data_IF_859013358495
#
_entry.id   IF_859013358495
#
_cell.length_a   1.000
_cell.length_b   1.000
_cell.length_c   1.000
_cell.angle_alpha   90.00
_cell.angle_beta   90.00
_cell.angle_gamma   90.00
#
_symmetry.space_group_name_H-M   'P 1'
#
loop_
_entity.id
_entity.type
_entity.pdbx_description
1 polymer ?
#
# COMPACT_ATOMS: atom_id res chain seq x y z
N UNK A 1 4.29 42.85 -33.38
CA UNK A 1 4.27 41.47 -33.33
C UNK A 1 3.69 40.91 -32.72
N UNK A 2 3.33 40.96 -31.26
CA UNK A 2 2.99 40.37 -30.19
C UNK A 2 1.47 40.70 -29.81
N UNK A 3 0.60 41.49 -30.36
CA UNK A 3 -0.78 41.97 -30.27
C UNK A 3 -1.30 41.64 -30.96
N UNK A 4 -0.82 41.47 -32.74
CA UNK A 4 -1.76 40.22 -33.73
C UNK A 4 -1.47 38.89 -32.98
N UNK A 5 -1.33 37.75 -32.46
CA UNK A 5 -1.09 37.15 -31.52
C UNK A 5 -2.63 36.60 -31.05
N UNK A 6 -2.34 37.79 -30.09
CA UNK A 6 -3.19 37.51 -28.84
C UNK A 6 -4.92 38.15 -29.27
N UNK A 7 -4.99 38.56 -30.67
CA UNK A 7 -6.53 38.87 -31.14
C UNK A 7 -6.52 38.27 -31.89
N UNK A 8 -5.60 37.18 -32.77
CA UNK A 8 -5.71 35.66 -32.72
C UNK A 8 -6.64 34.68 -32.02
N UNK A 9 -5.82 34.94 -31.12
CA UNK A 9 -6.24 33.12 -30.06
C UNK A 9 -7.50 33.98 -29.51
N UNK A 10 -8.20 35.44 -28.74
CA UNK A 10 -9.34 35.36 -28.82
C UNK A 10 -10.46 35.50 -29.85
N UNK A 11 -10.07 35.81 -30.69
CA UNK A 11 -11.18 35.25 -31.49
C UNK A 11 -11.44 34.02 -32.43
N UNK A 12 -10.69 32.79 -31.79
CA UNK A 12 -10.48 31.34 -32.04
C UNK A 12 -11.01 30.56 -30.71
N UNK A 13 -11.04 31.38 -29.61
CA UNK A 13 -10.99 30.53 -28.41
C UNK A 13 -12.95 31.34 -28.57
N UNK A 14 -13.50 32.08 -28.84
CA UNK A 14 -14.68 32.81 -29.28
C UNK A 14 -15.66 32.00 -30.42
N UNK A 15 -15.10 31.66 -31.54
CA UNK A 15 -16.00 30.93 -31.76
C UNK A 15 -15.89 29.28 -31.58
N UNK A 16 -14.83 28.43 -31.00
CA UNK A 16 -15.07 27.19 -30.43
C UNK A 16 -16.47 27.53 -29.25
N UNK A 17 -16.14 28.24 -28.40
CA UNK A 17 -17.62 28.37 -27.23
C UNK A 17 -19.11 28.86 -28.22
N UNK A 18 -18.83 29.61 -29.18
CA UNK A 18 -20.21 29.61 -30.26
C UNK A 18 -20.85 27.86 -30.27
N UNK A 19 -19.63 27.46 -30.76
CA UNK A 19 -19.68 25.92 -31.18
C UNK A 19 -20.27 24.94 -30.35
N UNK A 20 -19.38 25.42 -29.76
CA UNK A 20 -20.17 24.00 -28.24
C UNK A 20 -21.52 24.50 -27.70
N UNK A 21 -22.29 26.12 -27.64
CA UNK A 21 -23.58 26.77 -27.34
C UNK A 21 -24.31 26.00 -28.46
N UNK A 22 -23.88 25.52 -29.70
CA UNK A 22 -25.30 25.02 -30.70
C UNK A 22 -25.19 23.36 -30.66
N UNK A 23 -24.11 22.97 -30.21
CA UNK A 23 -24.19 21.68 -29.77
C UNK A 23 -25.05 20.62 -29.22
N UNK A 24 -25.13 22.23 -27.84
CA UNK A 24 -25.89 21.93 -26.92
C UNK A 24 -27.00 21.42 -26.76
N UNK A 25 -28.15 22.20 -27.90
CA UNK A 25 -29.46 22.56 -28.30
C UNK A 25 -30.04 21.39 -28.87
N UNK A 26 -29.47 20.00 -28.89
CA UNK A 26 -30.04 18.85 -29.99
C UNK A 26 -29.74 17.79 -28.84
N UNK A 27 -30.49 17.76 -28.16
CA UNK A 27 -30.69 16.82 -27.08
C UNK A 27 -31.55 16.85 -25.93
N UNK A 28 -33.11 16.47 -26.45
CA UNK A 28 -34.15 16.38 -25.46
C UNK A 28 -35.43 15.78 -26.67
N UNK A 29 -35.28 14.61 -26.38
CA UNK A 29 -36.31 13.93 -26.91
C UNK A 29 -35.99 12.19 -27.07
N UNK A 30 -36.41 12.22 -25.24
CA UNK A 30 -36.99 10.21 -25.13
C UNK A 30 -37.74 10.15 -24.01
N UNK A 31 -38.95 9.67 -24.21
CA UNK A 31 -40.31 10.11 -23.16
C UNK A 31 -39.85 8.73 -22.12
N UNK A 32 -40.42 8.37 -20.75
CA UNK A 32 -40.37 7.18 -20.33
C UNK A 32 -41.30 6.39 -20.52
N UNK A 33 -41.23 4.53 -20.59
CA UNK A 33 -42.58 3.57 -20.32
C UNK A 33 -41.93 2.21 -19.18
N UNK A 34 -42.63 1.48 -18.68
CA UNK A 34 -42.58 1.32 -17.43
C UNK A 34 -42.00 -0.27 -17.16
N UNK A 35 -42.56 -0.42 -15.40
CA UNK A 35 -41.79 -1.67 -15.05
C UNK A 35 -42.46 -2.94 -15.43
N UNK A 36 -41.96 -3.93 -14.61
CA UNK A 36 -42.67 -5.59 -14.98
C UNK A 36 -42.07 -6.03 -13.70
N UNK A 37 -42.75 -6.88 -13.06
CA UNK A 37 -42.51 -7.72 -11.67
C UNK A 37 -42.38 -9.11 -12.44
N UNK A 38 -42.05 -10.06 -11.66
CA UNK A 38 -42.36 -11.23 -11.58
C UNK A 38 -41.24 -12.22 -11.04
N UNK A 39 -42.04 -12.88 -9.04
CA UNK A 39 -42.06 -13.50 -8.57
C UNK A 39 -41.83 -15.21 -8.99
N UNK A 40 -40.95 -15.92 -8.47
CA UNK A 40 -41.49 -17.12 -8.15
C UNK A 40 -40.23 -17.91 -7.61
N UNK A 41 -39.98 -18.59 -6.39
CA UNK A 41 -39.58 -19.68 -5.59
C UNK A 41 -39.18 -20.91 -6.73
N UNK A 42 -38.00 -21.44 -5.71
CA UNK A 42 -38.39 -22.50 -4.98
C UNK A 42 -37.31 -24.04 -5.48
N UNK A 43 -37.10 -24.62 -4.89
CA UNK A 43 -36.35 -26.50 -4.14
C UNK A 43 -34.74 -26.35 -4.99
N UNK A 44 -33.82 -27.10 -4.34
CA UNK A 44 -34.11 -27.71 -2.96
C UNK A 44 -32.46 -29.34 -3.27
N UNK A 45 -31.80 -29.02 -2.15
CA UNK A 45 -31.30 -30.00 -1.23
C UNK A 45 -30.34 -31.42 -2.12
N UNK A 46 -28.84 -31.09 -1.56
CA UNK A 46 -28.37 -32.13 -0.69
C UNK A 46 -27.77 -33.14 -2.09
N UNK A 47 -26.18 -33.11 -1.83
CA UNK A 47 -25.22 -34.44 -1.58
C UNK A 47 -24.07 -33.99 -0.78
N UNK A 48 -23.27 -34.19 -0.09
CA UNK A 48 -22.26 -34.77 0.86
C UNK A 48 -21.81 -36.22 0.15
N UNK A 49 -20.64 -36.17 0.33
CA UNK A 49 -19.44 -37.54 0.23
C UNK A 49 -18.24 -36.85 0.47
N UNK A 50 -17.77 -37.66 1.86
CA UNK A 50 -16.77 -37.87 2.42
C UNK A 50 -16.04 -39.20 1.96
N UNK A 51 -14.59 -39.59 2.20
CA UNK A 51 -13.87 -40.48 1.63
C UNK A 51 -12.54 -40.20 2.39
N UNK A 52 -12.84 -41.11 3.45
CA UNK A 52 -11.22 -41.29 4.41
C UNK A 52 -10.59 -42.38 3.60
N UNK A 53 -8.61 -42.64 3.85
CA UNK A 53 -9.09 -44.15 3.86
C UNK A 53 -7.40 -43.85 4.49
N UNK A 54 -7.14 -44.79 5.37
CA UNK A 54 -5.78 -44.78 6.47
C UNK A 54 -4.87 -45.92 5.94
N UNK A 55 -3.70 -45.89 6.59
CA UNK A 55 -2.68 -47.24 7.08
C UNK A 55 -1.29 -47.10 5.98
N UNK A 56 -0.36 -46.92 6.02
CA UNK A 56 1.14 -47.70 6.88
C UNK A 56 1.07 -49.02 6.61
N UNK A 57 2.58 -49.47 6.92
CA UNK A 57 4.04 -48.88 6.55
C UNK A 57 4.88 -50.05 5.86
N UNK A 58 6.25 -49.76 5.65
CA UNK A 58 7.03 -50.05 6.04
C UNK A 58 8.99 -49.89 6.32
N UNK A 59 9.67 -50.11 7.07
CA UNK A 59 10.59 -50.50 7.63
C UNK A 59 11.85 -49.72 7.31
N UNK A 60 12.94 -49.10 8.22
CA UNK A 60 14.05 -48.49 8.36
C UNK A 60 14.90 -50.24 8.10
N UNK A 61 16.64 -50.64 7.63
CA UNK A 61 17.27 -50.97 8.19
C UNK A 61 18.92 -50.78 8.04
N UNK A 62 19.92 -50.84 8.52
CA UNK A 62 21.02 -49.95 8.71
C UNK A 62 22.30 -50.09 7.48
N UNK A 63 23.11 -49.10 7.73
CA UNK A 63 24.54 -49.84 7.69
C UNK A 63 25.66 -49.03 8.49
N UNK A 64 26.24 -49.33 9.18
CA UNK A 64 27.76 -48.75 9.96
C UNK A 64 28.89 -49.30 8.59
N UNK A 65 29.95 -48.29 8.64
CA UNK A 65 31.21 -48.12 8.48
C UNK A 65 32.15 -47.60 8.84
N UNK A 66 32.90 -47.20 10.07
CA UNK A 66 34.14 -46.48 10.25
C UNK A 66 35.40 -47.45 9.25
N UNK A 67 35.82 -46.17 9.15
CA UNK A 67 37.57 -46.49 8.81
C UNK A 67 38.45 -45.60 9.52
N UNK A 68 39.25 -45.23 9.94
CA UNK A 68 39.96 -44.24 10.51
C UNK A 68 41.75 -44.63 9.96
N UNK A 69 42.40 -43.23 9.93
CA UNK A 69 43.93 -43.80 9.84
C UNK A 69 44.21 -41.89 10.00
N UNK A 70 45.57 -42.31 11.10
CA UNK A 70 46.21 -41.32 11.33
C UNK A 70 47.61 -40.66 10.46
N UNK A 71 48.84 -39.92 10.31
CA UNK A 71 49.56 -39.65 11.10
C UNK A 71 50.23 -38.84 10.43
N UNK A 72 50.80 -37.82 11.19
CA UNK A 72 52.37 -37.51 11.16
C UNK A 72 52.10 -35.73 10.55
N UNK A 73 53.00 -35.16 11.55
CA UNK A 73 53.70 -33.65 11.62
C UNK A 73 54.95 -33.60 10.98
N UNK A 74 55.69 -32.17 10.58
CA UNK A 74 56.88 -31.98 11.18
C UNK A 74 57.17 -30.28 10.81
N UNK A 75 57.73 -30.17 11.93
CA UNK A 75 58.11 -28.58 12.13
C UNK A 75 60.33 -28.63 11.56
N UNK A 76 59.90 -27.28 10.78
CA UNK A 76 61.40 -26.49 11.18
C UNK A 76 61.32 -24.91 10.78
N UNK A 77 61.90 -24.93 11.68
CA UNK A 77 62.95 -23.21 12.26
C UNK A 77 63.09 -22.33 11.24
N UNK A 78 62.76 -21.03 11.86
CA UNK A 78 63.64 -19.45 10.90
C UNK A 78 64.76 -19.18 11.13
N UNK A 79 65.06 -18.08 10.66
CA UNK A 79 65.78 -17.07 10.97
C UNK A 79 64.95 -15.20 10.57
N UNK A 80 65.50 -14.56 11.32
CA UNK A 80 65.04 -13.06 11.30
C UNK A 80 66.53 -12.16 11.39
N UNK A 81 65.76 -10.57 11.00
CA UNK A 81 65.76 -10.34 10.42
C UNK A 81 66.58 -9.35 9.43
N UNK A 82 66.18 -7.53 8.83
CA UNK A 82 66.43 -6.51 9.12
C UNK A 82 65.81 -5.19 9.15
N UNK A 83 65.13 -4.77 10.02
CA UNK A 83 64.95 -3.39 10.58
C UNK A 83 64.14 -2.67 9.59
N UNK A 84 62.89 -2.46 9.36
CA UNK A 84 62.33 -1.33 9.33
C UNK A 84 61.08 -0.91 10.31
N UNK A 85 60.67 0.39 10.48
CA UNK A 85 59.91 1.38 11.19
C UNK A 85 58.61 0.77 11.75
N UNK A 86 58.38 0.95 13.18
CA UNK A 86 57.40 1.23 13.79
C UNK A 86 56.46 1.46 13.43
N UNK A 87 54.65 1.28 13.05
CA UNK A 87 53.76 1.87 12.61
C UNK A 87 53.33 1.02 14.31
N UNK A 88 52.87 1.89 14.93
CA UNK A 88 52.12 1.42 16.38
C UNK A 88 50.47 1.24 16.22
N UNK A 89 50.02 0.05 15.41
CA UNK A 89 48.56 0.52 15.20
C UNK A 89 47.81 -0.02 16.71
N UNK A 90 46.96 1.05 17.26
CA UNK A 90 46.21 0.81 17.90
C UNK A 90 45.10 0.00 17.65
N UNK A 91 44.80 -1.11 17.88
CA UNK A 91 43.81 -1.72 17.60
C UNK A 91 42.63 -1.39 18.17
N UNK A 92 41.64 -0.95 17.88
CA UNK A 92 40.62 -0.12 18.77
C UNK A 92 39.95 -1.88 19.65
N UNK A 93 39.77 -1.70 20.77
CA UNK A 93 39.00 -2.42 21.96
C UNK A 93 37.50 -2.69 21.07
N UNK A 94 37.02 -3.79 20.50
CA UNK A 94 35.58 -4.48 20.39
C UNK A 94 34.92 -3.83 21.41
N UNK A 95 33.89 -2.82 21.43
CA UNK A 95 33.17 -2.59 21.46
C UNK A 95 31.61 -3.15 21.01
N UNK A 96 31.19 -4.01 22.06
CA UNK A 96 30.24 -4.80 21.78
C UNK A 96 28.86 -3.61 21.84
N UNK A 97 29.19 -3.05 20.81
CA UNK A 97 27.58 -2.23 20.65
C UNK A 97 26.50 -3.34 20.64
N UNK A 98 25.72 -3.39 20.86
CA UNK A 98 24.31 -3.91 20.59
C UNK A 98 23.37 -3.07 19.35
N UNK A 99 23.97 -3.61 18.52
CA UNK A 99 23.05 -2.84 17.53
C UNK A 99 21.24 -2.79 17.61
N UNK A 100 20.83 -2.02 18.47
CA UNK A 100 19.65 -1.37 18.28
C UNK A 100 19.28 -1.11 16.85
N UNK A 101 19.20 -2.06 16.05
CA UNK A 101 18.66 -2.19 14.60
C UNK A 101 17.73 -0.81 14.25
N UNK A 102 18.66 0.03 13.97
CA UNK A 102 17.52 1.47 13.37
C UNK A 102 16.76 1.22 12.65
N UNK A 103 15.00 1.11 12.50
CA UNK A 103 14.32 1.40 11.88
C UNK A 103 14.58 2.23 10.62
N UNK A 104 15.41 1.07 9.66
CA UNK A 104 15.31 1.48 8.37
C UNK A 104 14.19 0.80 7.35
N UNK A 105 13.37 1.94 7.16
CA UNK A 105 12.05 0.96 6.45
C UNK A 105 12.74 0.28 5.15
N UNK A 106 12.54 -1.46 5.42
CA UNK A 106 12.61 -1.64 4.23
C UNK A 106 11.49 -2.41 3.40
N UNK A 107 10.05 -2.08 3.59
CA UNK A 107 8.85 -2.48 2.69
C UNK A 107 8.63 -1.44 2.16
N UNK A 108 8.23 -1.99 0.88
CA UNK A 108 7.50 -1.23 -0.13
C UNK A 108 6.01 -2.15 -0.73
N UNK A 109 5.27 -1.11 -1.29
CA UNK A 109 3.93 -1.85 -1.95
C UNK A 109 3.94 -1.26 -3.06
N UNK A 110 2.98 -1.33 -3.68
CA UNK A 110 2.23 -0.93 -5.47
C UNK A 110 1.24 -0.73 -5.05
N UNK A 111 0.35 -0.85 -4.17
CA UNK A 111 -0.65 -0.56 -3.97
C UNK A 111 -2.14 -1.38 -4.64
N UNK A 112 -1.23 -2.58 -4.96
CA UNK A 112 -2.63 -3.59 -5.43
C UNK A 112 -2.84 -4.87 -4.63
N UNK A 113 -4.55 -4.22 -4.00
CA UNK A 113 -4.79 -4.41 -3.11
C UNK A 113 -5.11 -6.45 -3.35
N UNK A 114 -4.28 -6.98 -2.61
CA UNK A 114 -4.29 -8.36 -2.71
C UNK A 114 -5.31 -9.47 -2.07
N UNK A 115 -6.17 -8.51 -0.92
CA UNK A 115 -7.78 -9.61 -0.65
C UNK A 115 -8.15 -8.22 0.45
N UNK A 116 -9.37 -8.41 0.51
CA UNK A 116 -10.10 -7.59 1.74
C UNK A 116 -9.96 -8.21 3.31
N UNK A 117 -9.37 -8.33 3.92
CA UNK A 117 -9.35 -8.55 5.58
C UNK A 117 -10.52 -8.12 6.73
N UNK A 118 -10.83 -9.23 7.89
CA UNK A 118 -11.65 -8.68 8.49
C UNK A 118 -11.44 -8.12 9.89
N UNK A 119 -11.38 -7.47 10.52
CA UNK A 119 -10.79 -6.90 12.05
C UNK A 119 -11.48 -7.94 12.46
N UNK A 120 -10.76 -8.74 13.52
CA UNK A 120 -11.34 -9.85 14.47
C UNK A 120 -11.35 -9.19 16.16
N UNK A 121 -10.48 -8.42 16.23
CA UNK A 121 -10.22 -7.70 17.65
C UNK A 121 -8.95 -6.44 17.15
N UNK A 122 -9.46 -5.48 18.05
CA UNK A 122 -8.46 -4.38 18.11
C UNK A 122 -8.94 -3.67 19.58
N UNK A 123 -7.80 -3.13 20.13
CA UNK A 123 -7.98 -2.24 21.28
C UNK A 123 -6.53 -2.61 21.98
N UNK A 124 -6.50 -1.26 23.13
CA UNK A 124 -5.30 -1.31 23.74
C UNK A 124 -5.02 -3.20 24.50
N UNK A 125 -3.76 -3.06 24.94
CA UNK A 125 -3.33 -4.72 25.56
C UNK A 125 -3.73 -4.45 27.03
N UNK A 126 -3.71 -5.19 27.92
CA UNK A 126 -3.96 -5.21 29.18
C UNK A 126 -3.30 -3.93 30.11
N UNK A 127 -1.71 -4.04 29.56
CA UNK A 127 -0.66 -2.97 29.98
C UNK A 127 -0.89 -1.50 29.33
N UNK A 128 -2.20 -1.03 28.71
CA UNK A 128 -2.16 0.52 28.31
C UNK A 128 -1.23 0.52 27.35
N UNK A 129 -0.33 0.33 26.82
CA UNK A 129 0.80 0.66 26.06
C UNK A 129 1.05 0.13 24.72
N UNK A 130 0.27 -0.97 24.04
CA UNK A 130 0.31 -1.24 23.09
C UNK A 130 -1.27 -0.96 22.44
N UNK A 131 -1.37 -0.44 21.14
CA UNK A 131 -2.62 -0.38 20.84
C UNK A 131 -2.47 -1.77 19.66
N UNK A 132 -3.32 -2.68 19.75
CA UNK A 132 -3.17 -4.13 19.01
C UNK A 132 -4.22 -4.35 17.90
N UNK A 133 -4.46 -4.69 16.67
CA UNK A 133 -5.13 -5.32 16.14
C UNK A 133 -4.87 -6.68 15.55
N UNK A 134 -6.03 -7.39 15.36
CA UNK A 134 -5.80 -8.65 14.95
C UNK A 134 -6.52 -8.98 13.46
N UNK A 135 -6.32 -9.46 12.57
CA UNK A 135 -7.08 -9.27 11.13
C UNK A 135 -7.09 -10.98 10.81
N UNK A 136 -8.14 -11.35 10.21
CA UNK A 136 -8.37 -12.37 9.59
C UNK A 136 -8.20 -12.08 8.19
N UNK A 137 -7.20 -13.30 7.54
CA UNK A 137 -6.83 -12.67 6.16
C UNK A 137 -5.94 -14.42 5.51
N UNK A 138 -6.74 -14.73 4.06
CA UNK A 138 -5.96 -16.34 4.07
C UNK A 138 -5.06 -15.80 3.05
N UNK A 139 -4.63 -14.44 2.38
CA UNK A 139 -3.96 -14.68 1.16
C UNK A 139 -2.79 -14.08 1.30
N UNK A 140 -2.94 -12.91 2.22
CA UNK A 140 -1.50 -12.56 2.72
C UNK A 140 -0.93 -13.04 3.94
N UNK A 141 -1.27 -14.19 4.46
CA UNK A 141 -0.66 -15.23 5.35
C UNK A 141 0.14 -16.19 4.52
N UNK A 142 -0.29 -16.42 3.45
CA UNK A 142 0.70 -17.87 2.68
C UNK A 142 2.02 -17.92 3.17
N UNK A 143 2.47 -16.50 3.17
CA UNK A 143 4.14 -16.61 3.45
C UNK A 143 4.69 -15.50 4.02
N UNK A 144 3.83 -15.69 5.31
CA UNK A 144 4.00 -14.95 6.68
C UNK A 144 5.17 -14.75 7.60
N UNK A 145 5.98 -14.35 7.68
CA UNK A 145 7.02 -14.55 8.98
C UNK A 145 6.48 -13.32 9.67
N UNK A 146 7.32 -13.58 10.94
CA UNK A 146 7.71 -12.69 11.95
C UNK A 146 8.20 -11.53 11.59
N UNK A 147 7.60 -10.18 12.00
CA UNK A 147 8.43 -9.27 11.50
C UNK A 147 7.94 -8.68 10.06
N UNK A 148 7.23 -9.28 9.00
CA UNK A 148 7.04 -8.91 7.54
C UNK A 148 5.89 -7.93 7.86
N UNK A 149 5.83 -7.03 6.64
CA UNK A 149 5.16 -5.84 6.81
C UNK A 149 4.07 -6.33 5.78
N UNK A 150 3.18 -6.21 6.45
CA UNK A 150 1.84 -5.74 5.59
C UNK A 150 0.94 -4.35 5.41
N UNK A 151 0.47 -3.88 4.44
CA UNK A 151 -0.09 -2.75 4.80
C UNK A 151 -1.61 -2.98 4.67
N UNK A 152 -2.17 -2.42 5.84
CA UNK A 152 -3.57 -2.16 6.34
C UNK A 152 -3.96 -0.97 5.90
N UNK A 153 -4.90 -1.05 4.64
CA UNK A 153 -5.53 0.11 4.48
C UNK A 153 -4.59 1.11 4.16
N UNK A 154 -3.38 0.80 3.26
CA UNK A 154 -2.11 1.42 3.15
C UNK A 154 -1.40 2.14 4.07
N UNK A 155 -1.60 1.28 5.27
CA UNK A 155 -0.66 2.12 6.51
C UNK A 155 0.58 0.52 6.76
N UNK A 156 1.41 0.48 6.75
CA UNK A 156 2.84 -0.52 6.60
C UNK A 156 2.73 -0.79 7.84
N UNK A 157 2.25 -1.92 8.49
CA UNK A 157 2.27 -2.77 9.74
C UNK A 157 3.19 -3.99 9.94
N UNK A 158 3.89 -3.61 10.67
CA UNK A 158 4.82 -5.10 11.73
C UNK A 158 3.81 -6.29 11.98
N UNK A 159 3.59 -7.56 11.29
CA UNK A 159 3.27 -8.48 11.73
C UNK A 159 3.80 -8.88 13.11
N UNK A 160 3.11 -9.28 14.15
CA UNK A 160 3.57 -9.25 15.60
C UNK A 160 3.40 -10.71 16.16
N UNK A 161 2.42 -11.10 15.41
CA UNK A 161 1.86 -13.10 15.95
C UNK A 161 1.13 -13.21 14.52
N UNK A 162 1.08 -14.69 14.45
CA UNK A 162 0.24 -14.82 13.30
C UNK A 162 -0.48 -16.51 13.53
N UNK A 163 -1.27 -17.15 13.27
CA UNK A 163 -1.96 -17.96 13.03
C UNK A 163 -2.61 -18.62 11.77
N UNK A 164 -2.29 -19.51 11.50
CA UNK A 164 -2.18 -20.18 9.67
C UNK A 164 -3.45 -21.26 10.05
N UNK A 165 -3.79 -21.58 11.38
CA UNK A 165 -5.45 -22.46 11.30
C UNK A 165 -6.53 -21.86 11.38
N UNK A 166 -6.29 -20.44 11.95
CA UNK A 166 -7.51 -19.60 12.12
C UNK A 166 -7.23 -18.29 11.27
N UNK A 167 -5.75 -18.25 10.22
CA UNK A 167 -5.88 -17.30 9.08
C UNK A 167 -6.32 -16.04 9.74
N UNK A 168 -5.17 -16.16 11.03
CA UNK A 168 -5.45 -14.44 11.77
C UNK A 168 -4.17 -13.97 11.62
N UNK A 169 -3.52 -12.74 11.64
CA UNK A 169 -2.67 -11.87 12.26
C UNK A 169 -2.51 -10.86 13.30
N UNK A 170 -1.83 -10.63 13.93
CA UNK A 170 -1.19 -9.59 14.92
C UNK A 170 -0.27 -8.52 14.41
N UNK A 171 -0.92 -7.14 14.84
CA UNK A 171 -0.05 -6.18 14.35
C UNK A 171 -0.36 -5.15 15.55
N UNK A 172 0.62 -3.87 15.81
CA UNK A 172 0.66 -3.02 16.83
C UNK A 172 0.81 -1.87 15.90
N UNK A 173 -0.18 -1.14 16.48
CA UNK A 173 0.12 0.32 16.08
C UNK A 173 0.31 1.60 17.16
N UNK A 174 1.20 2.64 16.54
CA UNK A 174 2.02 3.75 17.08
C UNK A 174 1.12 4.77 17.58
N UNK A 175 1.36 5.55 18.48
CA UNK A 175 0.21 6.54 18.80
C UNK A 175 0.12 7.33 17.01
N UNK A 176 1.27 7.63 17.13
CA UNK A 176 1.26 8.64 15.79
C UNK A 176 0.47 7.92 14.24
N UNK A 177 0.63 6.26 14.22
CA UNK A 177 -0.58 5.65 13.33
C UNK A 177 -1.70 6.40 13.49
N UNK A 178 -2.04 5.72 14.48
CA UNK A 178 -3.86 6.23 15.02
C UNK A 178 -3.98 7.54 15.14
N UNK A 179 -3.06 8.80 15.20
CA UNK A 179 -3.56 9.98 14.92
C UNK A 179 -3.52 10.32 13.26
N UNK A 180 -2.61 9.46 12.44
CA UNK A 180 -2.40 10.02 11.13
C UNK A 180 -3.55 9.38 10.39
N UNK A 181 -3.69 8.49 10.43
CA UNK A 181 -4.66 6.89 9.69
C UNK A 181 -6.37 7.08 10.21
N UNK A 182 -6.90 6.76 9.66
CA UNK A 182 -8.70 6.04 9.41
C UNK A 182 -8.89 4.96 10.56
N UNK A 183 -7.28 3.74 10.81
CA UNK A 183 -7.04 2.78 11.25
C UNK A 183 -8.01 2.77 12.75
N UNK A 184 -8.23 3.96 13.26
CA UNK A 184 -8.54 4.08 15.21
C UNK A 184 -10.15 3.99 14.77
N UNK A 185 -10.74 4.49 14.13
CA UNK A 185 -12.47 4.54 13.45
C UNK A 185 -12.68 2.86 13.01
N UNK A 186 -11.81 2.02 13.29
CA UNK A 186 -11.91 0.68 12.99
C UNK A 186 -12.92 0.19 13.70
N UNK A 187 -13.43 -0.70 13.66
CA UNK A 187 -14.12 -1.96 14.78
C UNK A 187 -14.93 -3.10 14.68
N UNK A 188 -14.39 -3.84 15.65
CA UNK A 188 -14.57 -5.30 15.12
C UNK A 188 -15.46 -5.37 13.93
N UNK A 189 -15.07 -6.95 13.14
CA UNK A 189 -15.89 -7.16 11.58
C UNK A 189 -15.37 -5.63 10.44
N UNK A 190 -14.80 -4.84 10.98
CA UNK A 190 -14.48 -3.66 10.01
C UNK A 190 -13.55 -4.44 8.83
N UNK A 191 -14.13 -4.33 7.59
CA UNK A 191 -13.59 -4.52 6.46
C UNK A 191 -11.73 -3.78 6.51
N UNK A 192 -10.84 -4.42 5.41
CA UNK A 192 -9.81 -3.83 5.52
C UNK A 192 -9.09 -3.87 4.58
N UNK A 193 -8.51 -3.28 3.76
CA UNK A 193 -7.62 -3.52 2.08
C UNK A 193 -6.17 -4.10 2.62
N UNK A 194 -5.31 -5.47 2.31
CA UNK A 194 -4.83 -5.61 2.60
C UNK A 194 -3.80 -6.06 1.57
N UNK A 195 -2.53 -5.86 1.40
CA UNK A 195 -1.24 -5.86 0.93
C UNK A 195 0.02 -6.40 1.43
N UNK A 196 0.44 -7.50 1.22
CA UNK A 196 2.32 -7.78 1.24
C UNK A 196 3.17 -6.52 0.70
N UNK A 197 4.62 -6.63 1.66
CA UNK A 197 5.42 -6.02 1.01
C UNK A 197 6.16 -6.69 -0.55
N UNK A 198 6.23 -6.04 -1.15
CA UNK A 198 6.61 -6.32 -2.35
C UNK A 198 8.49 -7.10 -2.47
N UNK A 199 7.97 -8.66 -2.72
CA UNK A 199 9.64 -9.31 -3.11
C UNK A 199 10.55 -8.25 -4.19
N UNK A 200 11.64 -8.49 -4.42
CA UNK A 200 12.68 -7.85 -5.47
C UNK A 200 12.44 -8.04 -7.32
N UNK A 201 11.83 -9.19 -7.13
CA UNK A 201 10.91 -10.07 -8.59
C UNK A 201 9.46 -9.47 -8.79
N UNK A 202 8.91 -8.75 -7.72
CA UNK A 202 7.54 -8.50 -8.40
C UNK A 202 7.22 -8.40 -9.37
N UNK A 203 5.88 -7.85 -9.94
CA UNK A 203 5.99 -6.97 -11.21
C UNK A 203 4.86 -5.66 -10.31
N UNK A 204 5.66 -4.59 -10.35
CA UNK A 204 4.73 -3.09 -10.02
C UNK A 204 3.87 -2.96 -10.91
N UNK A 205 2.87 -3.01 -10.36
CA UNK A 205 1.34 -2.88 -11.13
C UNK A 205 0.24 -1.71 -10.88
N UNK A 206 1.52 -1.05 -9.67
CA UNK A 206 0.57 0.10 -9.55
C UNK A 206 2.01 0.92 -9.63
N UNK A 207 1.95 2.18 -8.61
CA UNK A 207 3.05 2.95 -8.33
C UNK A 207 4.13 2.58 -7.00
N UNK A 208 4.84 3.43 -6.68
CA UNK A 208 5.60 3.26 -5.78
C UNK A 208 4.77 3.97 -4.43
N UNK A 209 4.27 3.00 -3.52
CA UNK A 209 3.50 3.23 -2.17
C UNK A 209 4.50 2.71 -0.59
N UNK A 210 4.60 3.53 -0.05
CA UNK A 210 5.62 3.46 1.15
C UNK A 210 5.06 2.42 2.20
N UNK A 211 3.64 2.67 2.42
CA UNK A 211 2.77 2.25 3.66
C UNK A 211 2.49 3.38 4.64
N UNK A 212 3.13 4.85 4.13
CA UNK A 212 3.37 5.96 5.31
C UNK A 212 2.14 6.60 5.07
N UNK A 213 0.66 6.74 4.77
CA UNK A 213 -0.19 7.56 5.12
C UNK A 213 0.13 8.92 5.51
N UNK A 214 0.27 10.15 5.05
CA UNK A 214 0.75 11.08 5.15
C UNK A 214 -0.97 11.98 6.26
N UNK A 215 -1.90 11.11 5.58
CA UNK A 215 -3.22 11.95 6.97
C UNK A 215 -4.32 11.23 5.98
N UNK A 216 -5.65 11.64 5.79
CA UNK A 216 -6.75 10.77 5.59
C UNK A 216 -7.65 12.52 5.00
N UNK A 217 -8.64 11.90 4.61
CA UNK A 217 -9.71 12.69 3.65
C UNK A 217 -11.05 11.86 3.87
N UNK A 218 -11.76 13.16 3.79
CA UNK A 218 -13.39 12.36 3.52
C UNK A 218 -14.11 12.01 2.53
N UNK A 219 -14.72 11.36 2.05
CA UNK A 219 -15.87 10.74 0.67
C UNK A 219 -16.52 11.95 0.45
N UNK A 220 -16.65 12.98 -0.04
CA UNK A 220 -17.79 13.65 -0.31
C UNK A 220 -18.92 13.60 -1.55
N UNK A 221 -18.42 12.99 -2.17
CA UNK A 221 -19.06 12.48 -3.34
C UNK A 221 -19.15 10.89 -3.94
N UNK A 222 -20.06 10.30 -4.24
CA UNK A 222 -19.43 8.99 -4.96
C UNK A 222 -21.16 8.31 -6.18
N UNK A 223 -20.61 8.77 -7.25
CA UNK A 223 -21.73 8.73 -8.40
C UNK A 223 -21.40 7.65 -9.43
N UNK A 224 -22.31 6.71 -9.78
CA UNK A 224 -21.82 5.67 -10.68
C UNK A 224 -22.11 6.12 -12.13
N UNK A 225 -21.42 6.09 -12.93
CA UNK A 225 -21.11 5.96 -14.38
C UNK A 225 -20.65 4.89 -15.35
N UNK A 226 -21.71 4.31 -15.94
CA UNK A 226 -22.04 3.16 -16.57
C UNK A 226 -21.85 1.86 -15.59
N UNK A 227 -20.11 1.48 -15.61
CA UNK A 227 -19.77 0.27 -14.54
C UNK A 227 -18.54 0.88 -13.75
N UNK A 228 -18.50 1.82 -14.01
CA UNK A 228 -17.52 2.88 -13.20
C UNK A 228 -18.14 3.50 -12.52
N UNK A 229 -17.25 3.53 -11.19
CA UNK A 229 -18.10 4.63 -9.92
C UNK A 229 -17.20 5.62 -9.95
N UNK A 230 -17.27 7.30 -9.56
CA UNK A 230 -16.54 7.89 -9.50
C UNK A 230 -16.99 8.40 -7.65
N UNK A 231 -15.26 9.01 -7.69
CA UNK A 231 -15.49 9.23 -5.94
C UNK A 231 -14.60 10.35 -5.97
N UNK A 232 -15.16 11.28 -5.33
CA UNK A 232 -14.84 12.44 -5.10
C UNK A 232 -14.28 12.62 -3.35
N UNK A 233 -12.63 12.92 -2.89
CA UNK A 233 -12.59 12.94 -1.72
C UNK A 233 -12.17 14.28 -1.83
N UNK A 234 -12.08 15.27 -0.67
CA UNK A 234 -11.87 16.25 -0.44
C UNK A 234 -10.37 16.15 1.10
N UNK A 235 -9.63 16.87 0.65
CA UNK A 235 -8.25 17.05 1.70
C UNK A 235 -7.57 18.28 1.95
N UNK A 236 -6.94 18.04 3.43
CA UNK A 236 -6.17 18.93 3.57
C UNK A 236 -5.49 19.86 2.25
N UNK A 237 -5.19 21.21 2.61
CA UNK A 237 -4.29 21.95 1.25
C UNK A 237 -2.63 21.36 1.75
N UNK A 238 -2.61 20.57 2.78
CA UNK A 238 -0.76 20.24 2.84
C UNK A 238 -1.00 18.94 1.91
N UNK A 239 -1.71 18.39 1.87
CA UNK A 239 -1.44 16.72 0.99
C UNK A 239 -2.22 17.55 -0.28
N UNK A 240 -2.90 18.16 -0.76
CA UNK A 240 -3.72 18.29 -1.83
C UNK A 240 -2.43 19.21 -2.53
N UNK A 241 -1.85 19.77 -2.30
CA UNK A 241 -0.33 20.34 -3.18
C UNK A 241 0.44 18.94 -3.50
N UNK A 242 0.60 17.95 -3.21
CA UNK A 242 0.91 17.47 -4.08
C UNK A 242 0.39 16.16 -4.95
N UNK A 243 -1.35 16.05 -5.23
CA UNK A 243 -2.10 15.66 -6.32
C UNK A 243 -2.21 16.56 -7.13
N UNK A 244 -1.53 15.88 -8.44
CA UNK A 244 -1.53 16.42 -10.06
C UNK A 244 -2.68 16.04 -10.38
N UNK A 245 -3.57 16.16 -11.74
CA UNK A 245 -4.07 15.42 -12.42
C UNK A 245 -3.37 14.53 -13.35
N UNK A 246 -4.02 13.13 -13.38
CA UNK A 246 -3.17 11.93 -14.07
C UNK A 246 -2.12 11.82 -13.23
N UNK A 247 -1.83 11.95 -12.23
CA UNK A 247 -0.99 11.24 -10.99
C UNK A 247 -1.13 10.02 -10.32
N UNK A 248 -0.38 9.94 -9.93
CA UNK A 248 -1.13 8.66 -8.44
C UNK A 248 -1.11 9.03 -7.38
N UNK A 249 -1.66 8.53 -6.62
CA UNK A 249 -1.97 8.31 -5.22
C UNK A 249 -2.54 6.69 -4.51
N UNK A 250 -2.21 6.93 -3.57
CA UNK A 250 -2.81 5.52 -2.59
C UNK A 250 -4.08 6.11 -1.75
N UNK A 251 -5.12 5.77 -1.86
CA UNK A 251 -6.00 5.52 -0.99
C UNK A 251 -6.42 4.10 -0.22
N UNK A 252 -6.22 4.03 0.70
CA UNK A 252 -6.49 2.98 1.61
C UNK A 252 -5.86 1.86 1.25
N UNK A 253 -4.52 2.36 0.41
CA UNK A 253 -3.56 1.57 -0.06
C UNK A 253 -4.00 0.68 -1.32
N UNK A 254 -4.77 1.45 -1.87
CA UNK A 254 -5.30 1.18 -3.61
C UNK A 254 -4.61 2.69 -4.42
N UNK A 255 -3.92 2.03 -4.91
CA UNK A 255 -2.79 2.95 -6.12
C UNK A 255 -3.84 3.77 -7.37
N UNK A 256 -4.20 4.30 -7.31
CA UNK A 256 -5.13 4.75 -7.90
C UNK A 256 -4.79 6.46 -8.83
N UNK A 257 -5.01 6.29 -10.06
CA UNK A 257 -4.90 7.55 -10.93
C UNK A 257 -6.02 8.79 -10.59
N UNK A 258 -5.61 9.76 -10.32
CA UNK A 258 -6.22 11.18 -10.23
C UNK A 258 -6.80 11.57 -11.48
N UNK A 259 -8.24 11.99 -11.76
CA UNK A 259 -8.53 12.66 -12.94
C UNK A 259 -8.65 13.65 -12.73
N UNK A 260 -9.28 14.44 -11.65
CA UNK A 260 -9.37 16.34 -12.02
C UNK A 260 -8.63 16.81 -10.16
N UNK A 261 -8.14 17.74 -10.36
CA UNK A 261 -8.45 18.48 -8.67
C UNK A 261 -8.87 19.53 -8.96
N UNK A 262 -9.57 19.78 -7.53
CA UNK A 262 -10.46 20.87 -7.13
C UNK A 262 -9.39 22.12 -6.37
N UNK A 263 -8.90 22.77 -6.37
CA UNK A 263 -7.95 23.57 -5.63
C UNK A 263 -9.10 24.26 -4.20
N UNK A 264 -10.22 25.29 -5.16
CA UNK A 264 -10.74 26.18 -4.14
C UNK A 264 -11.61 25.15 -3.36
N UNK A 265 -12.39 24.39 -4.03
CA UNK A 265 -13.04 23.05 -2.87
C UNK A 265 -11.97 21.68 -2.00
N UNK A 266 -10.88 21.97 -2.14
CA UNK A 266 -9.74 21.44 -1.45
C UNK A 266 -10.07 19.48 -1.87
N UNK A 267 -10.44 19.46 -2.72
CA UNK A 267 -10.80 17.99 -3.56
C UNK A 267 -10.28 17.24 -4.44
N UNK A 268 -9.81 16.12 -4.20
CA UNK A 268 -9.85 15.65 -6.01
C UNK A 268 -10.34 14.46 -6.12
N UNK A 269 -10.60 14.14 -7.83
CA UNK A 269 -11.44 12.80 -7.86
C UNK A 269 -10.61 11.41 -8.56
N UNK A 270 -11.25 10.34 -8.53
CA UNK A 270 -10.99 9.38 -9.66
C UNK A 270 -11.77 8.09 -9.55
N UNK A 271 -11.83 7.65 -10.37
CA UNK A 271 -12.79 6.49 -11.28
C UNK A 271 -12.22 5.33 -10.58
N UNK A 272 -13.08 4.24 -9.94
CA UNK A 272 -13.21 3.20 -9.56
C UNK A 272 -13.65 2.04 -10.97
N UNK A 273 -13.02 1.35 -11.84
CA UNK A 273 -13.71 0.44 -12.39
C UNK A 273 -14.06 -0.92 -11.62
N UNK A 274 -15.18 -1.47 -12.12
CA UNK A 274 -15.85 -2.73 -11.79
C UNK A 274 -14.57 -4.07 -11.25
N UNK A 275 -14.19 -3.91 -11.84
CA UNK A 275 -12.98 -4.90 -11.17
C UNK A 275 -12.92 -4.64 -9.83
N UNK A 276 -11.76 -3.23 -9.95
CA UNK A 276 -11.42 -2.81 -8.62
C UNK A 276 -12.60 -2.78 -7.47
N UNK A 277 -13.41 -2.31 -7.75
CA UNK A 277 -14.66 -2.16 -6.99
C UNK A 277 -15.14 -3.14 -6.17
N UNK A 278 -14.82 -4.18 -6.73
CA UNK A 278 -15.24 -5.96 -5.57
C UNK A 278 -13.76 -6.38 -5.36
N UNK A 279 -12.71 -5.50 -4.93
CA UNK A 279 -11.50 -5.85 -4.49
C UNK A 279 -10.79 -4.58 -3.61
N UNK A 280 -11.73 -3.83 -3.34
CA UNK A 280 -11.31 -2.52 -2.22
C UNK A 280 -12.52 -2.43 -1.27
N UNK A 281 -11.76 -1.97 -0.17
CA UNK A 281 -13.11 -1.41 0.74
C UNK A 281 -13.99 -0.30 0.12
N UNK A 282 -13.24 0.57 -0.71
CA UNK A 282 -13.81 1.76 -0.90
C UNK A 282 -15.14 2.18 -1.81
N UNK A 283 -15.88 1.65 -2.15
CA UNK A 283 -16.78 1.00 -2.50
C UNK A 283 -17.85 0.72 -1.75
N UNK A 284 -17.10 -0.01 -0.42
CA UNK A 284 -17.96 -0.22 1.00
C UNK A 284 -18.62 1.06 1.70
N UNK A 285 -17.78 2.00 1.65
CA UNK A 285 -17.63 2.85 2.36
C UNK A 285 -19.14 3.75 1.95
N UNK A 286 -19.34 4.78 2.85
CA UNK A 286 -20.00 5.93 2.73
C UNK A 286 -19.33 7.43 2.24
N UNK A 287 -20.56 7.91 1.81
CA UNK A 287 -19.55 9.65 1.89
C UNK A 287 -20.39 10.32 2.95
N UNK A 288 -19.28 11.06 3.66
CA UNK A 288 -18.44 11.04 4.85
C UNK A 288 -17.81 10.62 5.58
N UNK A 289 -17.53 9.20 4.86
CA UNK A 289 -16.69 8.42 5.54
C UNK A 289 -15.18 8.83 5.52
N UNK A 290 -14.10 8.19 6.60
CA UNK A 290 -12.50 8.58 5.99
C UNK A 290 -12.28 7.95 5.19
N UNK A 291 -10.75 7.88 4.39
CA UNK A 291 -9.82 6.93 3.84
C UNK A 291 -8.54 8.09 4.12
N UNK A 292 -7.59 6.69 4.37
CA UNK A 292 -6.33 7.08 4.19
C UNK A 292 -5.42 7.31 3.46
N UNK A 293 -4.68 8.26 3.25
CA UNK A 293 -4.10 9.43 1.92
C UNK A 293 -2.16 9.24 1.91
N UNK A 294 -2.06 8.08 0.82
CA UNK A 294 -0.63 8.49 0.77
C UNK A 294 -0.20 9.10 -0.82
N UNK A 295 0.08 10.11 -0.60
CA UNK A 295 0.66 10.92 -1.97
C UNK A 295 1.99 10.31 -2.54
N UNK A 296 1.98 10.28 -3.97
CA UNK A 296 3.01 10.07 -4.52
C UNK A 296 4.64 10.57 -3.88
N UNK A 297 5.06 9.62 -3.39
CA UNK A 297 6.73 10.18 -2.74
C UNK A 297 7.57 11.01 -3.80
N UNK A 298 7.57 11.22 -4.98
CA UNK A 298 8.11 12.20 -6.05
C UNK A 298 7.66 13.32 -6.00
N UNK A 299 6.40 13.64 -5.77
CA UNK A 299 6.05 15.64 -5.45
C UNK A 299 6.51 15.69 -3.82
N UNK A 300 6.84 15.21 -3.03
CA UNK A 300 7.68 15.48 -1.75
C UNK A 300 9.25 15.56 -2.02
N UNK A 301 9.84 14.74 -2.79
CA UNK A 301 11.08 14.98 -3.53
C UNK A 301 11.34 16.07 -4.68
N UNK A 302 10.87 16.15 -4.93
CA UNK A 302 10.70 17.88 -6.02
C UNK A 302 10.44 18.76 -5.17
N UNK A 303 9.25 18.70 -4.46
CA UNK A 303 8.97 20.10 -3.51
C UNK A 303 10.46 20.12 -2.75
N UNK A 304 11.19 19.58 -1.84
CA UNK A 304 12.54 19.30 -1.37
C UNK A 304 13.63 19.90 -1.98
N UNK A 305 13.68 19.52 -3.47
CA UNK A 305 14.54 19.70 -4.41
C UNK A 305 14.08 21.47 -5.06
N UNK A 306 13.77 21.80 -4.93
CA UNK A 306 13.34 22.59 -5.24
C UNK A 306 13.75 24.05 -3.74
N UNK A 307 12.96 23.59 -2.85
CA UNK A 307 12.97 24.44 -1.50
C UNK A 307 14.16 24.36 -0.82
N UNK A 308 15.24 23.54 -1.70
CA UNK A 308 17.08 23.38 -0.85
C UNK A 308 17.64 24.44 -2.05
N UNK A 309 16.96 25.54 -2.60
CA UNK A 309 18.04 26.50 -3.52
C UNK A 309 19.21 25.54 -4.82
N UNK A 310 19.45 23.95 -4.43
CA UNK A 310 19.42 23.40 -5.82
C UNK A 310 19.28 23.97 -6.87
N UNK A 311 18.42 24.82 -7.56
CA UNK A 311 18.69 25.05 -8.77
C UNK A 311 18.93 26.32 -9.02
N UNK A 312 19.26 27.52 -7.76
CA UNK A 312 19.45 28.24 -8.06
C UNK A 312 21.24 28.24 -7.88
N UNK A 313 21.77 27.44 -7.24
CA UNK A 313 23.21 26.44 -7.61
C UNK A 313 23.55 26.09 -8.96
N UNK A 314 23.01 25.36 -9.54
CA UNK A 314 23.07 25.57 -11.24
C UNK A 314 22.54 26.61 -12.02
N UNK A 315 21.83 27.20 -11.46
CA UNK A 315 21.38 28.13 -12.59
C UNK A 315 23.10 29.06 -12.66
N UNK A 316 23.94 29.32 -11.33
CA UNK A 316 24.77 30.32 -10.87
C UNK A 316 26.08 29.42 -11.77
N UNK A 317 26.18 28.35 -12.23
CA UNK A 317 27.43 27.70 -12.67
C UNK A 317 27.06 27.84 -14.59
#
# INVERSE_FOLDING_TARGET
>A
MCNDAIRHLKNSIVSRLQGLKRKLKFSNYLTPAPMAISSLAAFSVSKTLMKTSTSVPRLTMYNHLNITHNHLRSTVLKPKPPLAFIFKAHTPKSLTCNSYQRNQIKSLFTGIVEEMGEVKQLGYDESGQSFDMVIHSPTVLQDVNLGDSIAVNGTCLTVTEFDTQRLEFKVGLAPETLRKTSLIELEKGSVVNLERAVKPSTRMGGHFVQGHVDGTGEIVSMEPEGDSLWIKVKTSPEILKFIVPKGFIAVDGTSLTVVNVFDEEECFNFMLVEYTQQKVVIPLKKVGQKVNLEVDILGKYVERLLSSGFVDNIKSR
#
